data_IF_887136188218
#
_entry.id   IF_887136188218
#
_cell.length_a   1.000
_cell.length_b   1.000
_cell.length_c   1.000
_cell.angle_alpha   90.00
_cell.angle_beta   90.00
_cell.angle_gamma   90.00
#
_symmetry.space_group_name_H-M   'P 1'
#
loop_
_entity.id
_entity.type
_entity.pdbx_description
1 polymer ?
#
# COMPACT_ATOMS: atom_id res chain seq x y z
N UNK A 1 -28.29 -37.48 55.10
CA UNK A 1 -29.11 -35.96 55.32
C UNK A 1 -29.85 -36.46 53.83
N UNK A 2 -31.08 -37.06 53.46
CA UNK A 2 -31.89 -35.87 53.68
C UNK A 2 -32.21 -34.79 52.56
N UNK A 3 -32.62 -34.64 51.14
CA UNK A 3 -33.65 -34.92 51.22
C UNK A 3 -34.25 -34.76 49.41
N UNK A 4 -34.88 -35.86 48.56
CA UNK A 4 -35.97 -35.81 48.51
C UNK A 4 -36.26 -34.84 46.96
N UNK A 5 -36.65 -34.91 45.92
CA UNK A 5 -37.62 -36.33 45.55
C UNK A 5 -37.64 -36.04 43.96
N UNK A 6 -38.60 -37.47 43.71
CA UNK A 6 -38.74 -37.90 42.47
C UNK A 6 -39.72 -37.38 41.53
N UNK A 7 -39.76 -37.30 40.91
CA UNK A 7 -41.31 -37.64 39.53
C UNK A 7 -40.90 -39.03 38.45
N UNK A 8 -41.52 -40.19 38.80
CA UNK A 8 -41.78 -41.44 38.33
C UNK A 8 -42.86 -40.89 37.48
N UNK A 9 -43.21 -42.02 36.46
CA UNK A 9 -44.38 -42.11 35.02
C UNK A 9 -44.03 -42.48 33.93
N UNK A 10 -43.57 -43.62 33.73
CA UNK A 10 -44.28 -44.75 33.18
C UNK A 10 -45.18 -45.31 32.90
N UNK A 11 -46.39 -44.76 31.91
CA UNK A 11 -47.15 -45.91 31.37
C UNK A 11 -47.65 -46.31 30.16
N UNK A 12 -47.38 -47.78 30.19
CA UNK A 12 -48.51 -48.19 28.81
C UNK A 12 -49.62 -48.30 29.46
N UNK A 13 -51.07 -48.23 28.72
CA UNK A 13 -51.48 -49.72 28.39
C UNK A 13 -52.69 -48.76 27.29
N UNK A 14 -53.13 -49.30 26.09
CA UNK A 14 -54.07 -50.18 25.75
C UNK A 14 -55.72 -48.95 25.26
N UNK A 15 -55.81 -49.57 24.17
CA UNK A 15 -57.78 -49.61 23.83
C UNK A 15 -58.47 -48.29 23.45
N UNK A 16 -58.49 -48.13 22.22
CA UNK A 16 -60.04 -48.46 21.95
C UNK A 16 -60.61 -48.45 20.39
N UNK A 17 -60.73 -49.27 19.42
CA UNK A 17 -61.30 -49.23 18.23
C UNK A 17 -62.70 -48.42 18.82
N UNK A 18 -63.03 -47.89 17.87
CA UNK A 18 -64.87 -47.45 17.41
C UNK A 18 -64.60 -46.65 16.09
N UNK A 19 -64.97 -47.71 15.34
CA UNK A 19 -65.20 -47.25 14.13
C UNK A 19 -66.50 -46.73 14.04
N UNK A 20 -67.18 -45.33 13.56
CA UNK A 20 -68.56 -44.86 13.39
C UNK A 20 -68.83 -44.62 11.57
N UNK A 21 -69.33 -45.54 11.32
CA UNK A 21 -69.70 -44.49 9.52
C UNK A 21 -71.12 -44.23 9.59
N UNK A 22 -70.68 -43.15 9.12
CA UNK A 22 -71.93 -42.09 8.21
C UNK A 22 -71.85 -41.83 7.11
N UNK A 23 -73.11 -42.70 6.46
CA UNK A 23 -73.26 -42.44 5.34
C UNK A 23 -73.91 -41.22 4.88
N UNK A 24 -73.45 -40.89 3.99
CA UNK A 24 -73.78 -39.58 3.32
C UNK A 24 -74.18 -39.90 1.40
N UNK A 25 -75.44 -39.71 1.95
CA UNK A 25 -76.58 -39.57 0.25
C UNK A 25 -76.76 -38.28 0.21
N UNK A 26 -76.97 -37.89 -1.39
CA UNK A 26 -77.13 -36.38 -2.18
C UNK A 26 -78.19 -36.23 -1.83
N UNK A 27 -78.28 -34.77 -2.06
CA UNK A 27 -79.56 -34.62 -2.63
C UNK A 27 -79.95 -35.05 -4.14
N UNK A 28 -80.96 -35.00 -4.59
CA UNK A 28 -81.60 -35.57 -6.16
C UNK A 28 -82.48 -33.99 -6.56
N UNK A 29 -82.24 -34.16 -7.69
CA UNK A 29 -82.54 -33.01 -8.83
C UNK A 29 -84.60 -33.28 -8.62
N UNK A 30 -84.83 -31.42 -8.71
CA UNK A 30 -86.37 -31.76 -9.08
C UNK A 30 -86.64 -31.72 -10.67
N UNK A 31 -87.13 -33.01 -11.25
CA UNK A 31 -87.92 -32.29 -12.48
C UNK A 31 -88.39 -31.74 -12.65
N UNK A 32 -88.19 -31.16 -14.42
CA UNK A 32 -89.35 -30.80 -15.36
C UNK A 32 -88.85 -31.27 -16.47
N UNK A 33 -90.13 -32.20 -17.17
CA UNK A 33 -90.12 -32.88 -18.34
C UNK A 33 -89.91 -31.70 -19.40
N UNK A 34 -89.38 -31.66 -20.79
CA UNK A 34 -89.85 -32.30 -22.13
C UNK A 34 -88.93 -32.57 -23.13
N UNK A 35 -88.99 -33.17 -23.79
CA UNK A 35 -88.32 -33.79 -24.87
C UNK A 35 -89.03 -33.78 -25.90
N UNK A 36 -89.30 -34.00 -27.70
CA UNK A 36 -87.48 -34.16 -28.31
C UNK A 36 -87.41 -33.16 -29.27
N UNK A 37 -86.69 -33.51 -30.57
CA UNK A 37 -86.51 -34.53 -31.77
C UNK A 37 -85.09 -33.95 -32.20
N UNK A 38 -84.50 -34.95 -32.79
CA UNK A 38 -82.59 -35.57 -32.92
C UNK A 38 -82.56 -34.74 -34.60
N UNK A 39 -81.66 -35.36 -34.35
CA UNK A 39 -80.21 -35.55 -35.51
C UNK A 39 -79.06 -35.42 -35.84
N UNK A 40 -77.89 -35.96 -35.51
CA UNK A 40 -77.15 -36.21 -36.07
C UNK A 40 -76.29 -35.73 -37.02
N UNK A 41 -75.03 -36.02 -36.24
CA UNK A 41 -73.76 -35.86 -37.80
C UNK A 41 -72.88 -34.51 -37.90
N UNK A 42 -71.84 -34.44 -36.99
CA UNK A 42 -70.65 -34.33 -37.88
C UNK A 42 -69.83 -33.47 -38.64
N UNK A 43 -68.61 -33.04 -38.49
CA UNK A 43 -67.38 -32.54 -39.17
C UNK A 43 -66.89 -31.02 -39.17
N UNK A 44 -65.84 -30.66 -38.89
CA UNK A 44 -64.84 -29.86 -39.38
C UNK A 44 -65.35 -28.13 -39.32
N UNK A 45 -64.09 -27.30 -38.82
CA UNK A 45 -64.09 -26.32 -38.77
C UNK A 45 -62.93 -25.38 -40.22
N UNK A 46 -63.51 -25.03 -41.08
CA UNK A 46 -62.38 -24.05 -42.25
C UNK A 46 -63.19 -23.02 -42.90
N UNK A 47 -62.77 -22.01 -42.13
CA UNK A 47 -62.58 -20.91 -42.80
C UNK A 47 -63.03 -19.66 -43.86
N UNK A 48 -63.35 -18.60 -43.19
CA UNK A 48 -63.30 -17.24 -44.28
C UNK A 48 -64.77 -17.00 -44.56
N UNK A 49 -64.45 -15.27 -44.65
CA UNK A 49 -64.90 -14.05 -45.22
C UNK A 49 -65.63 -12.93 -44.99
N UNK A 50 -66.17 -12.13 -44.76
CA UNK A 50 -65.03 -11.23 -44.79
C UNK A 50 -65.81 -9.20 -44.80
N UNK A 51 -64.47 -8.02 -44.60
CA UNK A 51 -64.73 -6.82 -44.68
C UNK A 51 -64.85 -6.02 -43.69
N UNK A 52 -63.74 -5.38 -43.93
CA UNK A 52 -63.40 -3.88 -44.54
C UNK A 52 -61.99 -2.82 -43.77
N UNK A 53 -61.22 -2.92 -44.63
CA UNK A 53 -60.09 -1.59 -44.75
C UNK A 53 -59.50 -1.34 -43.78
N UNK A 54 -58.19 -1.26 -44.61
CA UNK A 54 -56.87 -0.35 -43.96
C UNK A 54 -57.02 1.39 -44.24
N UNK A 55 -55.99 2.16 -43.49
CA UNK A 55 -55.24 2.98 -44.17
C UNK A 55 -53.82 3.28 -43.47
N UNK A 56 -52.95 2.98 -43.69
CA UNK A 56 -51.06 3.71 -43.36
C UNK A 56 -51.00 5.13 -44.41
N UNK A 57 -50.28 5.41 -43.22
CA UNK A 57 -48.94 6.40 -43.52
C UNK A 57 -48.24 6.86 -42.36
N UNK A 58 -47.46 6.49 -42.44
CA UNK A 58 -46.33 7.07 -42.62
C UNK A 58 -44.93 8.24 -42.10
N UNK A 59 -44.40 8.32 -41.66
CA UNK A 59 -42.86 9.06 -41.29
C UNK A 59 -42.11 8.48 -40.38
N UNK A 60 -40.76 7.48 -40.34
CA UNK A 60 -39.73 7.79 -40.84
C UNK A 60 -38.74 8.88 -39.36
N UNK A 61 -37.97 7.79 -38.66
CA UNK A 61 -36.18 8.55 -38.99
C UNK A 61 -35.77 7.16 -37.54
N UNK A 62 -35.34 6.22 -37.59
CA UNK A 62 -33.37 6.02 -37.62
C UNK A 62 -33.09 6.46 -36.63
N UNK A 63 -32.86 5.04 -35.71
CA UNK A 63 -30.96 4.72 -35.32
C UNK A 63 -31.46 3.40 -34.64
N UNK A 64 -31.15 2.08 -35.21
CA UNK A 64 -30.71 0.55 -35.04
C UNK A 64 -29.44 0.95 -33.87
N UNK A 65 -29.56 0.01 -32.87
CA UNK A 65 -27.98 -0.94 -32.69
C UNK A 65 -28.56 -2.17 -32.09
N UNK A 66 -28.61 -3.04 -32.53
CA UNK A 66 -28.67 -4.71 -31.72
C UNK A 66 -26.72 -5.24 -31.82
N UNK A 67 -26.94 -5.60 -30.64
CA UNK A 67 -26.26 -6.39 -29.81
C UNK A 67 -26.36 -7.88 -30.25
N UNK A 68 -25.01 -7.88 -31.01
CA UNK A 68 -25.09 -9.63 -31.49
C UNK A 68 -24.50 -10.27 -30.40
N UNK A 69 -24.95 -11.13 -29.90
CA UNK A 69 -24.36 -12.17 -29.53
C UNK A 69 -23.79 -13.65 -29.96
N UNK A 70 -23.18 -14.16 -29.87
CA UNK A 70 -22.56 -15.44 -30.46
C UNK A 70 -22.88 -16.52 -28.86
N UNK A 71 -23.14 -17.29 -29.82
CA UNK A 71 -23.39 -18.93 -28.86
C UNK A 71 -22.40 -19.55 -29.09
N UNK A 72 -21.59 -20.26 -28.10
CA UNK A 72 -20.30 -21.41 -28.24
C UNK A 72 -20.56 -22.87 -28.63
N UNK A 73 -20.50 -23.30 -29.95
CA UNK A 73 -20.04 -24.61 -30.26
C UNK A 73 -18.94 -24.64 -31.16
N UNK A 74 -17.38 -25.53 -30.34
CA UNK A 74 -17.00 -26.67 -30.82
C UNK A 74 -16.26 -27.45 -29.95
N UNK A 75 -16.55 -28.99 -29.88
CA UNK A 75 -15.58 -29.65 -29.28
C UNK A 75 -14.52 -30.19 -30.00
N UNK A 76 -13.44 -30.67 -29.60
CA UNK A 76 -12.31 -31.76 -29.51
C UNK A 76 -10.89 -31.11 -28.92
N UNK A 77 -9.95 -31.98 -28.10
CA UNK A 77 -9.51 -33.48 -28.00
C UNK A 77 -8.55 -33.02 -26.97
N UNK A 78 -8.65 -34.12 -26.40
CA UNK A 78 -8.03 -34.88 -25.43
C UNK A 78 -5.78 -34.45 -25.52
N UNK A 79 -5.46 -34.04 -24.20
CA UNK A 79 -3.94 -34.03 -24.05
C UNK A 79 -3.62 -34.09 -22.93
N UNK A 80 -3.04 -35.38 -22.30
CA UNK A 80 -2.60 -35.25 -20.83
C UNK A 80 -1.22 -34.12 -20.70
N UNK A 81 -1.10 -33.48 -19.41
CA UNK A 81 -0.07 -32.71 -18.93
C UNK A 81 0.22 -33.40 -17.83
N UNK A 82 2.00 -33.69 -17.96
CA UNK A 82 2.36 -34.46 -16.72
C UNK A 82 2.28 -33.29 -15.66
N UNK A 83 2.38 -34.26 -14.03
CA UNK A 83 2.73 -33.60 -13.51
C UNK A 83 4.05 -33.67 -13.57
N UNK A 84 4.66 -31.59 -13.18
CA UNK A 84 5.89 -31.64 -12.96
C UNK A 84 6.35 -30.97 -11.68
N UNK A 85 6.86 -31.49 -10.64
CA UNK A 85 7.18 -30.77 -9.21
C UNK A 85 7.95 -28.89 -9.55
N UNK A 86 8.06 -28.30 -8.82
CA UNK A 86 8.79 -27.30 -8.70
C UNK A 86 10.17 -27.56 -7.57
N UNK A 87 10.65 -27.53 -7.82
CA UNK A 87 12.07 -27.81 -6.80
C UNK A 87 12.81 -26.63 -7.57
N UNK A 88 12.57 -25.31 -6.46
CA UNK A 88 13.48 -24.40 -7.18
C UNK A 88 15.13 -24.25 -6.61
N UNK A 89 15.59 -24.85 -7.42
CA UNK A 89 17.53 -24.44 -7.26
C UNK A 89 17.77 -23.33 -8.33
N UNK A 90 17.99 -21.77 -7.47
CA UNK A 90 18.70 -21.12 -8.16
C UNK A 90 20.31 -21.74 -8.46
N UNK A 91 20.96 -21.49 -9.30
CA UNK A 91 21.96 -21.28 -10.38
C UNK A 91 22.47 -20.27 -10.55
N UNK A 92 23.21 -19.24 -9.32
CA UNK A 92 23.76 -18.00 -9.80
C UNK A 92 24.70 -18.34 -10.54
N UNK A 93 24.34 -17.68 -12.46
CA UNK A 93 25.65 -17.90 -13.23
C UNK A 93 26.36 -16.90 -12.85
N UNK A 94 27.72 -16.76 -12.95
CA UNK A 94 28.55 -15.95 -12.85
C UNK A 94 29.02 -15.53 -14.57
N UNK A 95 28.59 -14.20 -15.19
CA UNK A 95 29.20 -14.18 -16.09
C UNK A 95 31.03 -13.66 -16.27
N UNK A 96 31.21 -14.51 -16.30
CA UNK A 96 33.26 -14.18 -16.39
C UNK A 96 33.19 -13.98 -17.89
N UNK A 97 34.26 -12.60 -17.81
CA UNK A 97 34.78 -12.28 -18.93
C UNK A 97 36.08 -13.00 -19.19
N UNK A 98 36.07 -13.41 -20.45
CA UNK A 98 37.27 -14.51 -21.11
C UNK A 98 37.98 -12.86 -21.58
N UNK A 99 38.96 -12.50 -20.91
CA UNK A 99 40.23 -11.94 -21.29
C UNK A 99 41.13 -13.12 -21.59
N UNK A 100 41.42 -13.31 -22.73
CA UNK A 100 42.70 -14.06 -23.92
C UNK A 100 43.91 -13.69 -23.16
N UNK A 101 44.71 -14.14 -22.43
CA UNK A 101 46.33 -13.63 -22.73
C UNK A 101 47.17 -14.92 -22.96
N UNK A 102 47.64 -15.28 -24.12
CA UNK A 102 48.89 -16.24 -24.10
C UNK A 102 49.62 -16.22 -22.97
N UNK A 103 50.37 -17.85 -22.99
CA UNK A 103 51.62 -18.37 -22.82
C UNK A 103 52.67 -17.01 -22.73
N UNK A 104 53.85 -17.46 -21.49
CA UNK A 104 54.87 -17.09 -22.05
C UNK A 104 55.02 -17.76 -19.94
N UNK A 105 56.36 -18.75 -20.61
CA UNK A 105 57.28 -19.25 -19.44
C UNK A 105 57.91 -17.98 -19.19
N UNK A 106 58.56 -18.17 -17.44
CA UNK A 106 60.01 -17.72 -17.62
C UNK A 106 60.97 -18.90 -18.00
N UNK A 107 61.94 -18.76 -19.16
CA UNK A 107 62.45 -19.66 -19.28
C UNK A 107 63.74 -18.85 -19.16
N UNK A 108 64.19 -19.42 -18.14
CA UNK A 108 65.91 -18.45 -17.49
C UNK A 108 67.04 -18.79 -18.34
N UNK A 109 67.11 -18.46 -19.31
CA UNK A 109 68.31 -18.05 -20.35
C UNK A 109 68.92 -16.73 -20.37
N UNK A 110 70.26 -17.39 -19.27
CA UNK A 110 71.46 -16.62 -18.91
C UNK A 110 72.27 -16.18 -20.68
N UNK A 111 71.52 -14.96 -21.12
CA UNK A 111 72.61 -14.51 -22.17
C UNK A 111 73.48 -13.64 -21.25
N UNK A 112 75.05 -14.01 -21.80
CA UNK A 112 76.45 -13.08 -21.31
C UNK A 112 76.39 -12.42 -22.26
N UNK A 113 76.10 -11.06 -21.99
CA UNK A 113 76.70 -9.58 -23.07
C UNK A 113 78.22 -10.08 -22.80
N UNK A 114 78.94 -10.51 -23.85
CA UNK A 114 80.23 -10.43 -23.86
C UNK A 114 80.52 -9.07 -24.35
N UNK A 115 81.50 -8.14 -22.85
CA UNK A 115 82.18 -7.16 -23.42
C UNK A 115 83.45 -7.54 -24.82
N UNK A 116 83.24 -6.56 -25.74
CA UNK A 116 84.48 -6.16 -26.64
C UNK A 116 84.16 -5.23 -27.50
N UNK A 117 84.88 -4.05 -26.49
CA UNK A 117 85.52 -2.76 -27.46
C UNK A 117 86.69 -2.35 -26.91
N UNK A 118 87.83 -2.68 -27.35
CA UNK A 118 89.38 -1.65 -27.05
C UNK A 118 88.88 -0.85 -27.91
N UNK A 119 89.64 0.30 -26.80
CA UNK A 119 91.05 1.44 -27.68
C UNK A 119 90.91 2.63 -26.85
N UNK A 120 91.90 3.09 -26.12
CA UNK A 120 92.30 4.21 -25.69
C UNK A 120 91.80 6.10 -25.79
N UNK A 121 91.68 6.35 -24.92
CA UNK A 121 91.45 7.82 -24.37
C UNK A 121 91.77 8.41 -23.06
N UNK A 122 92.67 9.24 -22.64
CA UNK A 122 92.98 9.65 -21.97
C UNK A 122 91.62 10.69 -21.08
N UNK A 123 92.18 10.36 -19.44
CA UNK A 123 91.83 11.91 -18.80
C UNK A 123 90.76 12.09 -18.48
N UNK A 124 89.67 11.44 -17.48
CA UNK A 124 89.09 11.64 -16.56
C UNK A 124 88.77 9.88 -15.55
N UNK A 125 88.73 10.43 -14.67
CA UNK A 125 87.91 9.60 -14.06
C UNK A 125 86.12 9.46 -14.12
N UNK A 126 85.71 8.70 -14.90
CA UNK A 126 84.05 8.95 -14.91
C UNK A 126 84.19 8.03 -13.91
N UNK A 127 83.19 8.83 -13.41
CA UNK A 127 82.52 8.28 -12.30
C UNK A 127 81.23 7.60 -12.16
N UNK A 128 81.89 6.19 -12.64
CA UNK A 128 80.99 5.26 -12.68
C UNK A 128 80.26 4.72 -11.42
N UNK A 129 80.76 5.04 -10.43
CA UNK A 129 80.08 4.85 -9.67
C UNK A 129 78.83 6.18 -8.78
N UNK A 130 78.73 7.10 -9.25
CA UNK A 130 78.19 8.09 -9.75
C UNK A 130 77.21 8.06 -10.65
N UNK A 131 77.43 7.63 -11.67
CA UNK A 131 76.44 6.97 -12.77
C UNK A 131 75.35 5.99 -12.70
N UNK A 132 75.96 5.27 -12.00
CA UNK A 132 74.82 3.94 -11.41
C UNK A 132 74.75 4.57 -9.73
N UNK A 133 75.11 5.34 -9.44
CA UNK A 133 73.51 6.29 -8.34
C UNK A 133 72.55 7.10 -8.69
N UNK A 134 72.62 7.18 -9.50
CA UNK A 134 71.93 8.10 -10.41
C UNK A 134 70.51 6.97 -11.33
N UNK A 135 71.32 5.95 -12.13
CA UNK A 135 70.54 4.97 -12.48
C UNK A 135 69.55 4.36 -11.36
N UNK A 136 70.14 3.95 -10.11
CA UNK A 136 69.47 3.50 -9.13
C UNK A 136 68.48 3.92 -8.62
N UNK A 137 68.58 5.26 -8.17
CA UNK A 137 67.64 6.59 -7.88
C UNK A 137 66.27 6.56 -9.47
N UNK A 138 66.81 6.88 -10.60
CA UNK A 138 65.85 6.62 -11.85
C UNK A 138 65.13 5.50 -11.55
N UNK A 139 65.64 4.14 -11.41
CA UNK A 139 64.74 3.11 -11.34
C UNK A 139 63.84 3.36 -9.73
N UNK A 140 64.28 3.27 -8.58
CA UNK A 140 63.17 3.55 -7.40
C UNK A 140 62.69 4.37 -7.64
N UNK A 141 62.51 5.49 -8.05
CA UNK A 141 61.63 6.92 -8.97
C UNK A 141 60.74 6.29 -9.60
N UNK A 142 60.90 5.75 -11.10
CA UNK A 142 60.02 4.69 -11.53
C UNK A 142 59.33 3.85 -11.40
N UNK A 143 60.18 2.91 -10.35
CA UNK A 143 58.97 1.69 -9.13
C UNK A 143 58.18 2.16 -8.06
N UNK A 144 58.56 3.29 -8.10
CA UNK A 144 57.37 4.29 -6.64
C UNK A 144 56.49 4.55 -7.77
N UNK A 145 56.52 5.65 -8.95
CA UNK A 145 55.52 5.97 -9.26
C UNK A 145 54.77 4.57 -10.01
N UNK A 146 55.16 3.64 -10.57
CA UNK A 146 54.55 2.37 -11.07
C UNK A 146 53.70 1.63 -9.75
N UNK A 147 54.11 1.86 -8.45
CA UNK A 147 53.37 1.57 -7.56
C UNK A 147 52.35 2.23 -6.87
N UNK A 148 52.57 3.54 -7.16
CA UNK A 148 51.17 4.22 -6.82
C UNK A 148 50.27 4.08 -8.03
N UNK A 149 50.67 3.86 -9.39
CA UNK A 149 49.45 3.80 -10.20
C UNK A 149 49.05 2.48 -10.03
N UNK A 150 49.37 1.55 -9.40
CA UNK A 150 49.20 0.24 -8.92
C UNK A 150 47.83 0.68 -7.76
N UNK A 151 48.59 1.19 -6.53
CA UNK A 151 47.50 1.48 -5.61
C UNK A 151 46.19 2.48 -6.26
N UNK A 152 46.28 3.26 -7.22
CA UNK A 152 45.41 4.15 -7.78
C UNK A 152 44.60 3.34 -8.12
N UNK A 153 44.89 2.45 -9.20
CA UNK A 153 44.22 0.94 -9.86
C UNK A 153 43.16 0.27 -9.05
N UNK A 154 44.06 -0.45 -8.57
CA UNK A 154 42.90 -0.94 -7.12
C UNK A 154 42.16 -0.14 -6.57
N UNK A 155 42.39 1.11 -5.95
CA UNK A 155 41.17 1.69 -5.65
C UNK A 155 39.79 1.75 -6.08
N UNK A 156 40.70 2.51 -7.82
CA UNK A 156 39.46 2.63 -9.01
C UNK A 156 39.06 1.22 -9.21
N UNK A 157 39.36 0.09 -9.30
CA UNK A 157 38.92 -0.98 -9.26
C UNK A 157 37.51 -1.25 -7.71
N UNK A 158 38.22 -1.39 -6.74
CA UNK A 158 37.23 -1.12 -6.03
C UNK A 158 36.23 -0.21 -5.78
N UNK A 159 36.35 1.06 -6.26
CA UNK A 159 35.19 2.00 -7.08
C UNK A 159 33.92 1.58 -7.34
N UNK A 160 34.32 0.69 -8.58
CA UNK A 160 34.07 0.40 -9.86
C UNK A 160 33.30 -0.94 -9.18
N UNK A 161 33.73 -1.91 -8.44
CA UNK A 161 33.52 -2.71 -7.88
C UNK A 161 31.85 -2.45 -7.07
N UNK A 162 32.35 -1.47 -6.25
CA UNK A 162 31.33 -0.81 -5.25
C UNK A 162 29.80 -0.60 -5.78
N UNK A 163 30.12 0.29 -7.06
CA UNK A 163 29.34 1.30 -8.05
C UNK A 163 28.36 -0.47 -8.33
N UNK A 164 29.12 -1.37 -9.08
CA UNK A 164 28.20 -2.56 -9.30
C UNK A 164 27.56 -3.27 -8.47
N UNK A 165 27.77 -3.10 -6.93
CA UNK A 165 27.04 -3.62 -5.85
C UNK A 165 26.01 -3.20 -5.93
N UNK A 166 26.23 -1.91 -5.72
CA UNK A 166 25.17 -1.02 -5.56
C UNK A 166 24.06 -0.90 -6.81
N UNK A 167 24.28 -1.08 -7.73
CA UNK A 167 23.69 -1.08 -8.67
C UNK A 167 22.69 -2.47 -8.87
N UNK A 168 23.06 -3.99 -8.55
CA UNK A 168 23.13 -5.03 -8.53
C UNK A 168 22.08 -5.11 -7.24
N UNK A 169 22.37 -4.19 -6.35
CA UNK A 169 21.43 -4.32 -4.69
C UNK A 169 20.11 -3.43 -5.29
N UNK A 170 20.46 -2.36 -6.12
CA UNK A 170 18.63 -1.91 -6.60
C UNK A 170 18.11 -2.80 -7.50
N UNK A 171 18.80 -3.41 -8.50
CA UNK A 171 18.04 -3.97 -9.52
C UNK A 171 17.23 -5.49 -8.92
N UNK A 172 17.88 -5.96 -7.26
CA UNK A 172 17.37 -6.63 -6.44
C UNK A 172 16.01 -6.43 -5.80
N UNK A 173 16.36 -5.01 -5.01
CA UNK A 173 15.44 -4.57 -4.72
C UNK A 173 14.29 -4.45 -5.36
N UNK A 174 13.93 -4.03 -6.57
CA UNK A 174 12.95 -3.55 -7.76
C UNK A 174 12.46 -4.86 -8.17
N UNK A 175 13.36 -5.77 -8.17
CA UNK A 175 12.38 -7.35 -8.34
C UNK A 175 11.78 -7.58 -7.15
N UNK A 176 12.29 -7.55 -5.83
CA UNK A 176 11.92 -7.94 -4.37
C UNK A 176 10.27 -6.72 -4.75
N UNK A 177 10.64 -5.95 -4.94
CA UNK A 177 9.20 -5.17 -5.14
C UNK A 177 8.24 -5.41 -5.92
N UNK A 178 8.37 -5.91 -6.97
CA UNK A 178 7.80 -6.35 -7.67
C UNK A 178 7.12 -8.11 -7.96
N UNK A 179 8.07 -8.10 -7.08
CA UNK A 179 7.16 -9.74 -6.89
C UNK A 179 6.38 -9.46 -5.79
N UNK A 180 6.53 -8.44 -4.86
CA UNK A 180 5.73 -8.34 -3.34
C UNK A 180 4.31 -7.62 -3.91
N UNK A 181 4.10 -6.44 -4.68
CA UNK A 181 3.55 -6.15 -5.90
C UNK A 181 2.35 -7.24 -6.33
N UNK A 182 2.83 -8.09 -7.13
CA UNK A 182 2.25 -9.39 -7.78
C UNK A 182 1.83 -10.57 -6.84
N UNK A 183 1.86 -10.53 -5.20
CA UNK A 183 2.01 -11.36 -4.26
C UNK A 183 0.83 -10.76 -3.67
N UNK A 184 0.43 -9.68 -3.31
CA UNK A 184 -0.34 -8.36 -3.22
C UNK A 184 -1.69 -8.46 -3.87
N UNK A 185 -1.72 -8.43 -5.22
CA UNK A 185 -2.28 -8.07 -5.81
C UNK A 185 -3.28 -9.96 -6.29
N UNK A 186 -2.32 -11.04 -6.04
CA UNK A 186 -2.83 -12.46 -6.06
C UNK A 186 -3.52 -12.45 -4.49
N UNK A 187 -3.11 -12.01 -3.08
CA UNK A 187 -3.73 -12.19 -2.40
C UNK A 187 -5.37 -11.16 -2.41
N UNK A 188 -5.32 -10.25 -2.94
CA UNK A 188 -6.62 -9.53 -3.03
C UNK A 188 -7.52 -9.66 -3.81
N UNK A 189 -6.93 -10.32 -5.19
CA UNK A 189 -7.83 -11.42 -5.97
C UNK A 189 -8.27 -12.57 -5.62
N UNK A 190 -7.65 -13.60 -4.99
CA UNK A 190 -8.09 -14.40 -4.23
C UNK A 190 -8.97 -14.14 -2.77
N UNK A 191 -8.47 -13.40 -2.12
CA UNK A 191 -9.91 -12.57 -1.42
C UNK A 191 -11.37 -12.37 -1.95
N UNK A 192 -10.65 -11.63 -3.10
CA UNK A 192 -11.96 -11.29 -3.57
C UNK A 192 -12.62 -12.43 -3.98
N UNK A 193 -12.56 -13.35 -4.55
CA UNK A 193 -12.66 -14.86 -4.95
C UNK A 193 -13.52 -15.83 -3.85
N UNK A 194 -12.85 -15.69 -2.17
CA UNK A 194 -13.37 -16.34 -0.81
C UNK A 194 -14.38 -15.62 -0.86
N UNK A 195 -14.43 -14.19 -0.75
CA UNK A 195 -15.95 -13.45 -0.49
C UNK A 195 -17.22 -13.70 -1.49
N UNK A 196 -16.53 -14.12 -2.83
CA UNK A 196 -18.05 -14.14 -3.75
C UNK A 196 -18.55 -15.52 -3.42
N UNK A 197 -17.48 -16.61 -3.39
CA UNK A 197 -17.71 -18.21 -2.55
C UNK A 197 -19.03 -17.97 -1.64
N UNK A 198 -18.58 -16.87 -0.05
CA UNK A 198 -19.09 -17.02 0.36
C UNK A 198 -20.66 -16.05 0.90
N UNK A 199 -20.45 -15.18 -0.53
CA UNK A 199 -21.80 -14.86 -0.91
C UNK A 199 -22.59 -15.54 -1.60
N UNK A 200 -22.26 -16.93 -2.64
CA UNK A 200 -23.29 -17.62 -2.93
C UNK A 200 -24.04 -18.39 -1.79
N UNK A 201 -23.46 -18.90 -0.55
CA UNK A 201 -23.46 -19.57 0.00
C UNK A 201 -24.86 -20.03 0.76
N UNK A 202 -25.54 -18.78 0.82
CA UNK A 202 -26.53 -18.40 1.26
C UNK A 202 -27.91 -18.51 -0.42
N UNK A 203 -27.80 -18.39 -1.35
CA UNK A 203 -28.24 -18.77 -2.29
C UNK A 203 -28.34 -19.96 -2.74
N UNK A 204 -27.46 -21.12 -2.18
CA UNK A 204 -26.90 -22.30 -2.34
C UNK A 204 -28.08 -23.25 -1.16
N UNK A 205 -27.98 -22.33 -0.07
CA UNK A 205 -29.03 -22.83 1.12
C UNK A 205 -30.21 -22.91 0.82
N UNK A 206 -30.46 -21.17 0.39
CA UNK A 206 -32.19 -20.85 -0.41
C UNK A 206 -32.63 -21.92 -1.17
N UNK A 207 -31.78 -22.15 -1.99
CA UNK A 207 -32.00 -23.14 -2.91
C UNK A 207 -32.29 -24.46 -2.53
N UNK A 208 -31.49 -25.21 -2.08
CA UNK A 208 -31.39 -26.57 -1.14
C UNK A 208 -32.76 -26.70 0.24
N UNK A 209 -33.22 -25.34 0.54
CA UNK A 209 -34.37 -25.27 1.27
C UNK A 209 -35.71 -25.48 0.39
N UNK A 210 -35.34 -24.91 -0.60
CA UNK A 210 -36.57 -24.29 -1.40
C UNK A 210 -36.91 -26.29 -2.30
N UNK A 211 -35.80 -26.87 -2.63
CA UNK A 211 -35.89 -27.97 -3.09
C UNK A 211 -36.59 -28.79 -1.88
N UNK A 212 -36.40 -28.88 -0.81
CA UNK A 212 -36.86 -29.98 0.49
C UNK A 212 -38.46 -29.53 0.75
N UNK A 213 -38.52 -28.31 0.90
CA UNK A 213 -39.99 -28.23 0.48
C UNK A 213 -41.01 -28.63 -0.33
N UNK A 214 -40.21 -28.66 -1.51
CA UNK A 214 -40.99 -29.05 -2.51
C UNK A 214 -41.19 -30.85 -2.78
N UNK A 215 -39.91 -30.99 -2.29
CA UNK A 215 -39.88 -32.81 -2.14
C UNK A 215 -41.06 -32.94 -0.81
N UNK A 216 -41.10 -32.14 0.02
CA UNK A 216 -42.08 -32.43 0.63
C UNK A 216 -43.32 -32.48 0.54
N UNK A 217 -43.81 -31.37 -0.22
CA UNK A 217 -44.85 -31.18 -0.93
C UNK A 217 -45.31 -32.73 -1.74
N UNK A 218 -44.40 -32.73 -2.82
CA UNK A 218 -44.98 -34.03 -3.55
C UNK A 218 -44.73 -35.06 -2.75
N UNK A 219 -44.09 -35.50 -1.83
CA UNK A 219 -44.22 -36.89 -0.65
C UNK A 219 -46.06 -36.57 0.29
N UNK A 220 -46.32 -35.71 0.51
CA UNK A 220 -47.49 -35.24 1.03
C UNK A 220 -48.17 -35.77 -0.43
N UNK A 221 -48.66 -35.06 -1.73
CA UNK A 221 -49.28 -35.12 -2.61
C UNK A 221 -49.81 -36.69 -2.84
N UNK A 222 -48.40 -37.34 -2.95
CA UNK A 222 -48.04 -38.66 -3.50
C UNK A 222 -48.97 -39.32 -2.10
N UNK A 223 -48.94 -39.61 -0.67
CA UNK A 223 -49.78 -39.62 0.20
C UNK A 223 -51.22 -39.50 0.06
N UNK A 224 -51.51 -38.31 -0.48
CA UNK A 224 -53.24 -38.29 -0.31
C UNK A 224 -53.93 -38.75 -1.90
N UNK A 225 -52.98 -38.68 -2.73
CA UNK A 225 -53.29 -39.68 -3.98
C UNK A 225 -53.46 -41.24 -3.11
N UNK A 226 -52.57 -41.84 -2.91
CA UNK A 226 -52.57 -43.24 -2.41
C UNK A 226 -53.59 -43.18 -1.36
N UNK A 227 -54.18 -42.19 -0.85
CA UNK A 227 -55.29 -42.12 0.49
C UNK A 227 -56.47 -42.30 -0.59
N UNK A 228 -56.84 -40.96 -1.45
CA UNK A 228 -58.24 -41.30 -1.92
C UNK A 228 -58.11 -42.44 -3.34
N UNK A 229 -57.40 -43.17 -3.52
CA UNK A 229 -57.21 -44.20 -3.99
C UNK A 229 -57.67 -45.53 -3.46
N UNK A 230 -57.31 -45.54 -2.23
CA UNK A 230 -57.65 -46.83 -1.31
C UNK A 230 -59.52 -45.98 -0.76
N UNK A 231 -59.30 -45.16 -0.59
CA UNK A 231 -61.39 -44.93 0.00
C UNK A 231 -61.84 -45.01 -1.78
N UNK A 232 -61.60 -44.22 -2.56
CA UNK A 232 -62.49 -44.76 -3.89
C UNK A 232 -62.41 -46.52 -4.12
N UNK A 233 -61.26 -47.48 -3.81
CA UNK A 233 -61.68 -48.65 -3.47
C UNK A 233 -62.61 -48.98 -3.02
N UNK A 234 -62.02 -48.85 -1.81
CA UNK A 234 -63.03 -49.07 -0.44
C UNK A 234 -64.78 -48.71 -0.33
N UNK A 235 -64.84 -47.56 -1.32
CA UNK A 235 -66.27 -47.10 -1.78
C UNK A 235 -66.83 -47.83 -2.75
N UNK A 236 -66.16 -48.23 -3.50
CA UNK A 236 -66.75 -49.06 -4.58
C UNK A 236 -66.81 -50.86 -4.29
N UNK A 237 -66.16 -50.87 -3.32
CA UNK A 237 -66.16 -52.44 -2.49
C UNK A 237 -67.45 -52.26 -1.98
N UNK A 238 -68.01 -51.53 -0.65
CA UNK A 238 -68.97 -50.70 -0.34
C UNK A 238 -69.99 -50.82 -1.28
N UNK A 239 -70.06 -49.91 -2.70
CA UNK A 239 -71.63 -49.88 -3.27
C UNK A 239 -71.91 -51.22 -3.74
N UNK A 240 -70.64 -52.00 -4.34
CA UNK A 240 -70.97 -52.85 -4.76
C UNK A 240 -71.91 -54.59 -3.40
N UNK A 241 -71.04 -54.60 -2.69
CA UNK A 241 -71.80 -54.86 -1.86
C UNK A 241 -73.04 -54.68 -1.03
N UNK A 242 -73.32 -53.45 -1.19
CA UNK A 242 -74.82 -52.37 -0.73
C UNK A 242 -75.76 -53.12 -2.11
N UNK A 243 -75.18 -52.81 -3.44
CA UNK A 243 -76.58 -53.17 -4.60
C UNK A 243 -76.49 -54.93 -4.27
N UNK A 244 -76.03 -55.90 -3.87
CA UNK A 244 -75.81 -57.50 -3.67
C UNK A 244 -76.54 -57.32 -2.51
N UNK A 245 -76.53 -56.65 -1.53
CA UNK A 245 -77.58 -56.92 0.19
C UNK A 245 -78.90 -56.36 -0.22
N UNK A 246 -79.06 -55.31 -0.92
CA UNK A 246 -80.02 -54.38 -1.69
C UNK A 246 -81.38 -55.65 -2.40
N UNK A 247 -80.62 -56.37 -3.16
CA UNK A 247 -80.76 -57.55 -4.30
C UNK A 247 -81.85 -58.48 -2.93
N UNK A 248 -81.60 -58.33 -1.88
CA UNK A 248 -81.55 -59.85 -0.73
C UNK A 248 -82.26 -59.85 0.19
N UNK A 249 -82.93 -58.02 0.41
CA UNK A 249 -83.58 -57.85 1.79
C UNK A 249 -84.59 -56.79 1.23
N UNK A 250 -85.69 -57.54 1.20
CA UNK A 250 -87.39 -56.45 1.20
C UNK A 250 -88.15 -57.81 1.76
N UNK A 251 -88.62 -57.06 2.88
CA UNK A 251 -89.23 -57.58 3.97
C UNK A 251 -88.20 -57.51 5.52
N UNK A 252 -88.77 -57.06 6.56
CA UNK A 252 -90.54 -57.51 7.18
C UNK A 252 -90.26 -56.03 8.03
N UNK A 253 -91.61 -55.56 8.28
CA UNK A 253 -92.15 -54.56 9.46
C UNK A 253 -91.24 -54.68 11.28
N UNK A 254 -91.38 -53.39 11.81
CA UNK A 254 -91.32 -53.74 13.38
C UNK A 254 -92.51 -52.62 13.65
N UNK A 255 -92.65 -53.39 14.62
CA UNK A 255 -94.17 -52.75 15.90
C UNK A 255 -93.46 -51.25 16.48
N UNK A 256 -94.41 -50.38 16.33
CA UNK A 256 -94.43 -49.16 16.67
C UNK A 256 -93.94 -48.88 18.30
N UNK A 257 -92.64 -48.15 18.52
CA UNK A 257 -92.20 -47.86 20.01
C UNK A 257 -92.92 -46.49 19.97
N UNK A 258 -93.10 -45.46 21.24
CA UNK A 258 -93.87 -44.70 21.34
C UNK A 258 -92.94 -43.64 20.75
N UNK A 259 -93.23 -43.22 19.27
CA UNK A 259 -92.94 -42.48 18.41
C UNK A 259 -92.65 -41.01 18.41
N UNK A 260 -93.89 -40.49 19.44
CA UNK A 260 -93.94 -39.36 19.78
C UNK A 260 -92.94 -38.59 21.31
N UNK A 261 -92.64 -39.54 22.08
CA UNK A 261 -91.33 -38.97 22.43
C UNK A 261 -90.26 -39.40 22.69
N UNK A 262 -90.03 -40.25 21.64
CA UNK A 262 -88.43 -40.38 21.04
C UNK A 262 -88.29 -39.27 19.72
N UNK A 263 -89.31 -38.82 18.95
CA UNK A 263 -89.47 -37.85 17.99
C UNK A 263 -89.21 -36.55 19.17
N UNK A 264 -89.68 -36.09 19.98
CA UNK A 264 -89.50 -34.71 20.99
C UNK A 264 -88.09 -34.99 21.30
N UNK A 265 -87.33 -36.10 21.95
CA UNK A 265 -86.05 -36.22 22.39
C UNK A 265 -85.36 -36.00 21.06
N UNK A 266 -85.29 -36.86 19.72
CA UNK A 266 -84.47 -36.31 18.86
C UNK A 266 -84.60 -34.62 18.57
N UNK A 267 -85.54 -34.43 18.08
CA UNK A 267 -85.85 -33.11 18.08
C UNK A 267 -84.86 -31.69 19.39
N UNK A 268 -85.30 -32.55 19.91
CA UNK A 268 -84.43 -31.70 21.46
C UNK A 268 -82.98 -31.51 21.24
N UNK A 269 -82.46 -33.45 21.02
CA UNK A 269 -81.03 -33.42 20.89
C UNK A 269 -80.36 -32.07 19.58
N UNK A 270 -81.29 -32.46 18.36
CA UNK A 270 -80.96 -31.57 17.44
C UNK A 270 -80.97 -29.97 17.30
N UNK A 271 -81.84 -29.52 18.37
CA UNK A 271 -81.93 -28.34 18.66
C UNK A 271 -80.52 -27.54 19.63
N UNK A 272 -80.35 -28.68 20.33
CA UNK A 272 -78.95 -28.11 21.13
C UNK A 272 -77.51 -29.06 20.03
N UNK A 273 -77.62 -29.64 19.42
CA UNK A 273 -76.48 -29.88 18.53
C UNK A 273 -76.73 -28.20 17.43
N UNK A 274 -77.98 -28.29 16.38
CA UNK A 274 -77.94 -26.83 15.86
C UNK A 274 -77.26 -25.64 16.48
N UNK A 275 -77.49 -25.06 18.22
CA UNK A 275 -76.71 -24.29 18.48
C UNK A 275 -75.86 -24.31 19.15
N UNK A 276 -75.04 -25.73 19.17
CA UNK A 276 -73.80 -25.81 19.39
C UNK A 276 -72.75 -25.38 17.70
N UNK A 277 -73.52 -25.80 17.02
CA UNK A 277 -72.61 -25.59 15.68
C UNK A 277 -73.04 -24.53 15.09
N UNK A 278 -74.00 -23.32 15.47
CA UNK A 278 -73.81 -22.28 15.19
C UNK A 278 -72.81 -21.42 16.06
N UNK A 279 -72.72 -21.65 17.74
CA UNK A 279 -71.79 -21.10 18.47
C UNK A 279 -70.23 -21.58 17.87
N UNK A 280 -70.33 -22.94 17.68
CA UNK A 280 -68.88 -23.43 17.25
C UNK A 280 -68.29 -22.40 15.38
N UNK A 281 -69.33 -22.14 15.06
CA UNK A 281 -69.60 -21.85 13.63
C UNK A 281 -69.15 -19.96 13.93
N UNK A 282 -69.08 -19.55 15.07
CA UNK A 282 -69.19 -18.26 15.24
C UNK A 282 -67.87 -18.02 16.45
N UNK A 283 -67.36 -18.97 16.85
CA UNK A 283 -66.04 -19.04 17.63
C UNK A 283 -65.21 -19.43 16.45
N UNK A 284 -65.25 -20.20 15.63
CA UNK A 284 -63.96 -20.23 14.53
C UNK A 284 -64.14 -18.76 13.58
N UNK A 285 -65.32 -18.51 13.10
CA UNK A 285 -65.39 -17.13 12.23
C UNK A 285 -64.49 -16.11 12.62
N UNK A 286 -64.93 -16.23 14.43
CA UNK A 286 -64.06 -14.99 15.52
C UNK A 286 -62.45 -15.28 15.34
N UNK A 287 -62.29 -16.52 16.17
CA UNK A 287 -61.08 -17.20 16.04
C UNK A 287 -60.33 -16.89 14.31
N UNK A 288 -60.86 -16.77 13.29
CA UNK A 288 -60.31 -16.49 12.04
C UNK A 288 -60.17 -15.17 11.34
N UNK A 289 -61.07 -14.14 12.19
CA UNK A 289 -61.00 -12.85 11.61
C UNK A 289 -59.90 -12.34 12.53
N UNK A 290 -59.72 -12.69 14.07
CA UNK A 290 -58.62 -12.42 14.64
C UNK A 290 -57.40 -13.07 14.55
N UNK A 291 -56.97 -13.79 14.01
CA UNK A 291 -55.70 -14.77 12.99
C UNK A 291 -55.27 -13.59 11.95
N UNK A 292 -56.55 -13.18 11.47
CA UNK A 292 -56.13 -12.57 10.40
C UNK A 292 -55.69 -10.96 10.17
N UNK A 293 -56.57 -10.35 11.27
CA UNK A 293 -56.41 -9.16 11.90
C UNK A 293 -54.97 -9.27 12.54
N UNK A 294 -54.34 -10.20 13.59
CA UNK A 294 -53.36 -10.41 14.33
C UNK A 294 -52.37 -10.38 12.86
N UNK A 295 -52.04 -11.00 11.65
CA UNK A 295 -51.16 -11.36 11.11
C UNK A 295 -51.14 -10.05 10.35
N UNK A 296 -52.12 -9.29 9.90
CA UNK A 296 -51.71 -8.20 9.50
C UNK A 296 -51.19 -6.89 10.50
N UNK A 297 -51.84 -7.06 11.38
CA UNK A 297 -50.90 -5.83 12.48
C UNK A 297 -49.60 -5.88 12.58
N UNK A 298 -49.05 -7.44 12.38
CA UNK A 298 -47.63 -8.04 12.64
C UNK A 298 -46.98 -7.59 11.47
N UNK A 299 -47.37 -7.56 10.25
CA UNK A 299 -47.08 -7.40 8.81
C UNK A 299 -46.83 -5.85 9.31
N UNK A 300 -47.79 -5.28 9.14
CA UNK A 300 -47.98 -3.74 9.49
C UNK A 300 -46.62 -3.14 10.44
N UNK A 301 -46.62 -3.46 11.29
CA UNK A 301 -45.18 -3.33 12.64
C UNK A 301 -43.78 -3.40 11.97
N UNK A 302 -43.67 -4.80 11.46
CA UNK A 302 -42.45 -5.45 10.74
C UNK A 302 -41.99 -4.09 9.58
N UNK A 303 -43.08 -4.02 8.98
CA UNK A 303 -43.03 -2.68 7.96
C UNK A 303 -42.54 -1.42 8.75
N UNK A 304 -43.41 -0.94 9.93
CA UNK A 304 -42.62 0.30 10.68
C UNK A 304 -41.73 -0.05 10.99
N UNK A 305 -40.75 -1.50 11.72
CA UNK A 305 -39.94 -1.71 11.95
C UNK A 305 -38.28 -1.28 10.71
N UNK A 306 -38.78 -2.25 10.01
CA UNK A 306 -38.18 -1.66 8.67
C UNK A 306 -37.70 0.22 8.26
N UNK A 307 -38.97 0.41 8.33
CA UNK A 307 -38.56 2.09 8.08
C UNK A 307 -38.05 2.51 8.88
N UNK A 308 -38.56 2.00 10.25
CA UNK A 308 -37.26 2.56 11.47
C UNK A 308 -35.80 2.71 11.13
N UNK A 309 -35.45 1.02 11.11
CA UNK A 309 -34.17 0.56 11.12
C UNK A 309 -33.43 1.38 9.49
N UNK A 310 -33.90 1.52 8.80
CA UNK A 310 -33.17 2.43 7.49
C UNK A 310 -33.20 3.70 7.86
N UNK A 311 -34.37 4.77 8.25
CA UNK A 311 -34.29 5.55 8.85
C UNK A 311 -32.97 6.01 9.92
N UNK A 312 -32.67 5.27 11.11
CA UNK A 312 -31.23 4.79 11.85
C UNK A 312 -30.13 5.13 10.63
N UNK A 313 -29.99 3.62 9.50
CA UNK A 313 -29.08 3.97 9.19
C UNK A 313 -28.54 4.44 8.18
N UNK A 314 -29.76 5.42 7.60
CA UNK A 314 -29.78 6.68 6.76
C UNK A 314 -28.67 8.00 7.72
N UNK A 315 -29.30 8.28 8.48
CA UNK A 315 -28.70 9.30 9.93
C UNK A 315 -27.40 8.27 9.82
N UNK A 316 -26.71 7.23 10.19
CA UNK A 316 -25.71 6.69 10.68
C UNK A 316 -24.56 7.00 9.14
N UNK A 317 -25.43 6.69 7.92
CA UNK A 317 -24.45 7.48 6.96
C UNK A 317 -23.73 8.46 6.93
N UNK A 318 -25.22 9.37 7.13
CA UNK A 318 -24.87 11.27 7.31
C UNK A 318 -23.93 11.17 8.37
N UNK A 319 -23.77 10.76 9.36
CA UNK A 319 -23.15 10.95 10.87
C UNK A 319 -21.73 10.95 10.20
N UNK A 320 -21.41 9.48 9.43
CA UNK A 320 -19.96 9.09 9.19
C UNK A 320 -19.02 9.79 7.96
N UNK A 321 -20.26 10.27 7.12
CA UNK A 321 -19.92 11.31 6.00
C UNK A 321 -19.03 12.74 7.08
N UNK A 322 -20.35 13.18 7.58
CA UNK A 322 -19.61 14.26 8.33
C UNK A 322 -18.19 13.93 9.12
N UNK A 323 -18.30 12.93 10.06
CA UNK A 323 -16.79 12.46 10.30
C UNK A 323 -15.71 12.91 9.65
N UNK A 324 -15.81 12.38 8.74
CA UNK A 324 -15.08 11.66 7.10
C UNK A 324 -14.63 13.01 6.85
N UNK A 325 -15.51 13.95 6.45
CA UNK A 325 -15.61 15.30 6.21
C UNK A 325 -14.79 16.19 6.88
N UNK A 326 -15.02 15.85 8.13
CA UNK A 326 -14.03 16.77 9.50
C UNK A 326 -12.49 16.63 9.75
N UNK A 327 -12.71 15.17 9.57
CA UNK A 327 -11.30 14.19 9.23
C UNK A 327 -10.37 14.41 7.98
N UNK A 328 -11.17 14.74 6.69
CA UNK A 328 -10.12 15.35 5.80
C UNK A 328 -10.00 16.66 6.14
N UNK A 329 -10.67 17.69 6.56
CA UNK A 329 -10.64 18.85 6.59
C UNK A 329 -9.44 19.56 7.55
N UNK A 330 -9.23 18.34 8.69
CA UNK A 330 -8.64 18.10 9.77
C UNK A 330 -6.55 17.48 9.12
N UNK A 331 -6.49 17.06 8.41
CA UNK A 331 -5.57 16.21 7.64
C UNK A 331 -5.02 17.26 6.76
N UNK A 332 -6.32 18.02 5.83
CA UNK A 332 -5.59 19.18 4.94
C UNK A 332 -4.66 20.06 5.73
N UNK A 333 -5.64 20.71 6.68
CA UNK A 333 -4.76 21.74 7.91
C UNK A 333 -3.52 21.09 8.46
N UNK A 334 -3.30 20.14 8.94
CA UNK A 334 -2.14 19.38 9.34
C UNK A 334 -0.93 19.25 8.14
N UNK A 335 -1.19 19.25 6.62
CA UNK A 335 -0.47 19.22 5.78
C UNK A 335 -0.13 20.00 5.29
N UNK A 336 -1.20 21.38 5.44
CA UNK A 336 -0.94 22.29 5.18
C UNK A 336 0.49 23.17 6.50
N UNK A 337 0.33 22.77 7.71
CA UNK A 337 1.13 22.88 8.50
C UNK A 337 2.35 22.22 8.34
N UNK A 338 2.35 21.36 8.28
CA UNK A 338 3.90 20.33 7.89
C UNK A 338 4.63 21.63 6.45
N UNK A 339 3.69 22.05 5.87
CA UNK A 339 4.11 22.33 4.24
C UNK A 339 4.71 24.01 4.68
N UNK A 340 4.07 24.66 5.52
CA UNK A 340 4.52 25.61 6.24
C UNK A 340 5.77 25.43 6.92
N UNK A 341 5.58 24.65 8.04
CA UNK A 341 7.23 24.05 8.78
C UNK A 341 8.06 24.01 7.79
N UNK A 342 8.17 22.89 6.95
CA UNK A 342 9.11 22.78 5.88
C UNK A 342 9.57 23.59 5.29
N UNK A 343 8.70 24.80 4.83
CA UNK A 343 9.61 25.97 3.79
C UNK A 343 10.07 27.12 5.07
N UNK A 344 9.70 27.02 6.23
CA UNK A 344 9.94 28.03 7.17
C UNK A 344 11.27 27.21 7.17
N UNK A 345 11.80 26.17 7.56
CA UNK A 345 13.35 25.65 7.88
C UNK A 345 14.25 25.39 6.38
N UNK A 346 13.37 25.33 5.48
CA UNK A 346 13.77 25.73 4.04
C UNK A 346 14.79 27.11 4.00
N UNK A 347 13.89 28.22 4.17
CA UNK A 347 14.32 29.52 4.28
C UNK A 347 15.40 29.74 5.04
N UNK A 348 15.12 29.32 6.30
CA UNK A 348 16.18 29.44 7.44
C UNK A 348 17.64 28.58 7.13
N UNK A 349 17.63 27.51 6.17
CA UNK A 349 18.72 26.91 5.72
C UNK A 349 19.05 27.67 4.35
N UNK A 350 18.91 28.08 3.52
CA UNK A 350 19.19 29.09 2.78
C UNK A 350 19.88 30.06 3.32
N UNK A 351 19.42 30.55 4.43
CA UNK A 351 19.71 31.83 4.98
C UNK A 351 21.33 32.01 5.51
N UNK A 352 21.28 30.32 6.27
CA UNK A 352 22.73 30.35 6.78
C UNK A 352 23.57 30.10 6.15
N UNK A 353 23.38 29.10 4.58
CA UNK A 353 23.91 28.84 4.12
C UNK A 353 24.83 30.30 2.82
N UNK A 354 23.89 31.22 3.30
CA UNK A 354 24.09 32.21 2.58
C UNK A 354 25.14 32.95 3.36
N UNK A 355 24.82 32.95 4.88
CA UNK A 355 25.45 33.70 5.76
C UNK A 355 26.70 32.79 5.87
N UNK A 356 26.96 31.85 5.34
CA UNK A 356 27.88 30.73 5.62
C UNK A 356 29.20 31.31 4.37
N UNK A 357 28.55 31.58 3.36
CA UNK A 357 29.02 31.64 2.12
C UNK A 357 29.59 33.04 1.95
N UNK A 358 28.95 34.16 2.81
CA UNK A 358 29.47 35.68 2.84
C UNK A 358 31.19 35.33 3.97
N UNK A 359 30.46 34.54 5.03
CA UNK A 359 31.74 34.43 5.59
C UNK A 359 33.11 33.60 5.11
N UNK A 360 32.88 32.74 4.22
CA UNK A 360 34.02 31.88 3.37
C UNK A 360 34.75 33.42 2.44
N UNK A 361 33.65 34.78 1.66
CA UNK A 361 34.26 35.43 0.66
C UNK A 361 34.70 36.49 1.86
N UNK A 362 34.57 36.81 2.90
CA UNK A 362 35.13 37.89 3.62
C UNK A 362 36.64 37.36 4.57
N UNK A 363 36.67 35.52 4.31
CA UNK A 363 37.92 34.66 4.57
C UNK A 363 38.58 34.71 4.02
N UNK A 364 38.03 34.37 2.58
CA UNK A 364 38.95 34.63 1.52
C UNK A 364 39.82 35.95 0.97
N UNK A 365 39.20 37.10 1.40
CA UNK A 365 39.36 38.47 1.17
C UNK A 365 40.73 38.67 2.53
N UNK A 366 40.43 38.14 3.87
CA UNK A 366 41.49 38.58 4.42
C UNK A 366 42.41 37.73 4.57
N UNK A 367 42.80 36.60 3.96
CA UNK A 367 44.27 35.99 3.66
C UNK A 367 44.61 36.43 2.58
N UNK A 368 43.96 36.79 1.47
CA UNK A 368 44.56 37.48 0.18
C UNK A 368 45.13 38.94 0.39
N UNK A 369 44.61 39.96 1.52
CA UNK A 369 45.09 41.42 2.37
C UNK A 369 46.59 40.23 3.01
N UNK A 370 46.51 39.72 3.69
CA UNK A 370 47.55 38.67 4.76
C UNK A 370 48.76 38.68 3.65
N UNK A 371 48.08 38.24 2.89
CA UNK A 371 49.23 37.74 1.45
C UNK A 371 49.99 38.87 0.97
N UNK A 372 49.38 39.63 0.70
CA UNK A 372 49.70 40.79 -0.13
C UNK A 372 50.65 41.52 1.27
N UNK A 373 50.56 42.38 2.32
CA UNK A 373 51.01 42.48 2.69
C UNK A 373 52.69 41.89 3.47
N UNK A 374 52.81 40.51 3.52
CA UNK A 374 53.50 39.34 3.52
C UNK A 374 54.08 39.82 2.33
N UNK A 375 54.02 39.87 1.05
CA UNK A 375 54.55 40.39 -0.15
C UNK A 375 55.55 41.49 0.04
N UNK A 376 54.69 42.73 0.75
CA UNK A 376 54.75 44.13 0.90
C UNK A 376 56.28 43.85 2.02
N UNK A 377 56.06 43.35 2.93
CA UNK A 377 57.32 43.39 4.26
C UNK A 377 58.51 42.76 3.64
N UNK A 378 58.02 41.42 2.42
CA UNK A 378 59.56 40.95 2.04
C UNK A 378 60.18 41.87 1.01
N UNK A 379 59.82 42.68 0.16
CA UNK A 379 60.21 43.78 -0.70
C UNK A 379 60.79 44.58 0.17
N UNK A 380 60.13 45.51 1.52
CA UNK A 380 60.78 46.09 2.15
C UNK A 380 62.29 45.71 2.86
N UNK A 381 62.10 44.29 3.45
CA UNK A 381 63.33 43.79 4.20
C UNK A 381 64.22 43.69 3.14
N UNK A 382 63.86 42.83 1.37
CA UNK A 382 64.93 43.22 0.65
C UNK A 382 65.62 44.20 0.04
N UNK A 383 64.72 45.85 0.09
CA UNK A 383 65.39 47.06 0.35
C UNK A 383 66.27 47.49 1.78
N UNK A 384 66.12 47.00 2.72
CA UNK A 384 66.53 47.18 3.66
C UNK A 384 68.09 46.47 3.66
N UNK A 385 67.93 45.27 3.20
CA UNK A 385 68.73 44.61 2.86
C UNK A 385 70.44 45.14 2.28
N UNK A 386 69.50 45.62 0.92
CA UNK A 386 70.36 46.51 -0.53
C UNK A 386 71.11 47.92 0.33
N UNK A 387 70.07 48.49 1.62
CA UNK A 387 70.69 49.50 2.29
C UNK A 387 71.98 48.89 2.95
N UNK A 388 72.01 48.08 3.77
CA UNK A 388 73.01 47.68 4.74
C UNK A 388 74.30 47.61 3.78
N UNK A 389 73.73 46.50 2.69
CA UNK A 389 74.80 46.38 1.72
C UNK A 389 75.83 47.46 1.35
N UNK A 390 74.94 48.36 0.61
CA UNK A 390 75.24 49.53 0.94
C UNK A 390 76.33 50.50 1.33
N UNK A 391 75.42 50.75 2.83
CA UNK A 391 76.53 50.99 4.31
C UNK A 391 77.40 50.07 4.21
N UNK A 392 77.57 48.97 4.22
CA UNK A 392 78.77 47.98 4.36
C UNK A 392 79.68 48.52 3.14
N UNK A 393 79.50 48.98 1.71
CA UNK A 393 80.27 49.15 0.69
C UNK A 393 81.23 50.45 1.29
N UNK A 394 79.94 51.59 1.30
CA UNK A 394 80.39 53.38 2.00
C UNK A 394 81.48 52.97 3.21
N UNK A 395 80.97 51.83 4.06
CA UNK A 395 82.16 51.99 5.02
C UNK A 395 83.18 51.64 4.80
N UNK A 396 83.46 50.40 4.12
CA UNK A 396 84.66 49.90 3.48
C UNK A 396 86.00 50.94 2.90
N UNK A 397 85.04 51.30 2.02
CA UNK A 397 85.59 52.56 0.75
C UNK A 397 86.24 54.01 1.98
N UNK A 398 85.53 54.38 3.09
CA UNK A 398 85.97 55.10 4.14
C UNK A 398 87.39 54.63 5.18
N UNK A 399 87.29 53.24 5.44
CA UNK A 399 87.91 52.65 6.14
C UNK A 399 89.45 52.46 5.21
N UNK A 400 89.30 52.25 4.07
CA UNK A 400 90.48 52.27 2.90
C UNK A 400 90.59 53.92 2.54
N UNK A 401 90.10 55.02 2.71
CA UNK A 401 90.90 56.08 2.83
C UNK A 401 91.33 56.64 4.13
N UNK A 402 90.79 56.07 5.06
CA UNK A 402 91.41 56.51 6.43
C UNK A 402 92.59 55.96 7.32
N UNK A 403 92.81 54.57 6.12
CA UNK A 403 94.13 54.40 6.03
C UNK A 403 95.28 54.29 5.54
N UNK A 404 94.60 54.64 4.26
CA UNK A 404 95.63 55.61 3.13
C UNK A 404 95.89 56.96 3.60
N UNK A 405 95.04 57.77 4.09
CA UNK A 405 95.53 58.97 5.26
C UNK A 405 96.78 58.45 6.72
N UNK A 406 96.09 57.67 7.02
CA UNK A 406 96.71 57.63 8.51
C UNK A 406 98.05 57.13 7.80
N UNK A 407 97.99 55.95 7.01
CA UNK A 407 99.76 56.16 6.45
C UNK A 407 100.23 57.17 5.81
N UNK A 408 99.88 58.04 5.28
CA UNK A 408 100.20 59.02 4.42
C UNK A 408 100.37 60.45 5.61
N UNK A 409 99.36 60.24 7.26
CA UNK A 409 99.91 61.15 8.66
C UNK A 409 100.89 60.16 9.37
N UNK A 410 101.27 58.99 9.40
CA UNK A 410 102.36 58.40 10.26
C UNK A 410 103.35 58.59 9.37
N UNK A 411 103.32 58.57 7.82
CA UNK A 411 104.86 58.74 6.64
C UNK A 411 105.53 60.40 7.14
N UNK A 412 103.94 61.31 7.66
CA UNK A 412 104.73 62.57 7.65
C UNK A 412 104.38 63.21 9.39
N UNK A 413 104.14 61.74 10.08
CA UNK A 413 104.46 62.03 12.02
C UNK A 413 105.57 61.29 12.26
N UNK A 414 107.25 61.28 11.15
CA UNK A 414 107.77 61.00 11.96
C UNK A 414 108.81 62.29 11.82
N UNK A 415 108.26 63.60 11.19
CA UNK A 415 108.34 65.06 11.40
C UNK A 415 107.29 65.75 12.17
N UNK A 416 107.86 65.87 13.22
CA UNK A 416 106.85 67.31 14.46
C UNK A 416 105.70 66.96 14.94
N UNK A 417 105.79 66.59 16.51
CA UNK A 417 104.90 66.77 17.36
C UNK A 417 104.75 68.25 17.58
N UNK A 418 103.54 68.27 18.39
CA UNK A 418 103.33 69.83 19.26
C UNK A 418 101.85 70.06 19.75
N UNK A 419 101.72 69.37 20.81
CA UNK A 419 100.61 69.77 21.88
C UNK A 419 99.14 70.19 21.54
N UNK A 420 98.07 70.34 21.85
CA UNK A 420 96.98 71.30 22.72
C UNK A 420 96.47 72.17 22.08
N UNK A 421 94.92 71.83 22.77
CA UNK A 421 94.37 72.86 23.04
C UNK A 421 92.92 72.30 23.89
N UNK A 422 92.70 73.40 24.98
CA UNK A 422 91.55 73.05 26.23
C UNK A 422 90.94 74.16 25.49
N UNK A 423 89.04 73.76 26.10
CA UNK A 423 88.73 74.64 26.77
C UNK A 423 86.82 75.41 25.84
N UNK A 424 85.89 74.93 26.18
CA UNK A 424 84.97 75.84 26.33
C UNK A 424 84.03 76.29 25.70
N UNK A 425 82.75 76.42 26.26
CA UNK A 425 81.55 77.78 25.89
C UNK A 425 80.63 77.58 24.83
N UNK A 426 79.73 77.14 25.07
CA UNK A 426 78.45 76.79 24.52
C UNK A 426 77.82 78.75 23.99
N UNK A 427 76.62 79.12 23.55
CA UNK A 427 75.21 78.65 24.27
C UNK A 427 74.18 78.12 22.71
N UNK A 428 73.08 78.07 23.31
CA UNK A 428 71.60 78.55 22.67
C UNK A 428 71.00 78.53 21.26
N UNK A 429 69.33 78.17 21.92
CA UNK A 429 68.20 78.81 21.63
C UNK A 429 67.38 78.56 19.99
N UNK A 430 66.18 77.85 20.28
CA UNK A 430 65.26 78.39 19.09
C UNK A 430 64.43 77.03 18.74
N UNK A 431 63.44 76.50 19.97
CA UNK A 431 61.53 77.54 19.53
C UNK A 431 60.94 76.56 18.54
N UNK A 432 60.00 75.61 19.11
CA UNK A 432 58.27 75.74 18.80
C UNK A 432 57.86 75.36 17.35
N UNK A 433 57.26 74.14 17.08
CA UNK A 433 55.70 74.40 16.30
C UNK A 433 55.05 72.98 17.13
N UNK A 434 54.17 72.99 16.83
CA UNK A 434 52.78 72.59 17.90
C UNK A 434 51.77 71.04 17.37
N UNK A 435 51.50 70.06 17.56
CA UNK A 435 50.53 69.30 16.64
C UNK A 435 49.91 67.93 17.09
N UNK A 436 49.27 67.82 17.83
CA UNK A 436 48.09 67.06 18.92
C UNK A 436 48.37 65.78 18.18
N UNK A 437 48.42 64.47 19.27
CA UNK A 437 48.32 63.30 19.02
C UNK A 437 47.69 62.41 19.64
N UNK A 438 46.50 62.39 18.11
CA UNK A 438 44.88 61.80 18.78
C UNK A 438 44.92 60.65 18.08
N UNK A 439 44.30 59.10 17.98
CA UNK A 439 44.08 58.20 17.03
C UNK A 439 45.09 57.08 16.83
N UNK A 440 45.48 56.34 18.34
CA UNK A 440 45.48 54.63 17.72
C UNK A 440 45.38 53.84 18.86
N UNK A 441 44.29 54.23 19.70
CA UNK A 441 44.26 53.12 20.76
C UNK A 441 42.62 52.75 21.04
N UNK A 442 41.83 52.22 19.86
CA UNK A 442 40.51 52.18 19.60
C UNK A 442 39.95 50.46 18.94
N UNK A 443 40.83 49.96 18.64
CA UNK A 443 40.52 48.95 17.85
C UNK A 443 41.13 47.44 18.44
N UNK A 444 41.35 47.73 19.87
CA UNK A 444 41.79 46.47 20.71
C UNK A 444 40.97 45.85 21.75
N UNK A 445 39.63 47.17 22.47
CA UNK A 445 38.75 47.34 23.13
C UNK A 445 37.10 46.46 22.85
N UNK A 446 37.07 46.63 21.53
CA UNK A 446 35.56 46.61 21.13
C UNK A 446 35.74 45.01 20.68
N UNK A 447 36.75 44.09 20.26
CA UNK A 447 36.37 42.87 20.18
C UNK A 447 36.46 42.01 21.74
N UNK A 448 37.11 42.56 22.95
CA UNK A 448 36.47 42.31 24.01
C UNK A 448 35.26 41.97 24.91
N UNK A 449 34.66 43.62 24.44
CA UNK A 449 32.98 43.08 24.13
C UNK A 449 32.02 42.44 24.22
N UNK A 450 31.96 42.28 22.59
CA UNK A 450 31.21 41.65 22.42
C UNK A 450 31.62 40.13 22.18
N UNK A 451 32.38 39.58 23.04
CA UNK A 451 32.65 38.19 23.17
C UNK A 451 32.45 37.59 24.48
N UNK A 452 31.93 38.76 25.67
CA UNK A 452 31.05 38.47 26.51
C UNK A 452 29.53 38.92 26.71
N UNK A 453 28.71 39.30 25.65
CA UNK A 453 27.28 39.16 25.23
C UNK A 453 26.96 38.10 24.16
N UNK A 454 27.82 37.41 23.54
CA UNK A 454 27.22 35.92 23.13
C UNK A 454 27.57 35.04 23.67
N UNK A 455 28.13 35.05 25.67
CA UNK A 455 27.75 33.62 26.48
C UNK A 455 27.23 33.86 27.12
N UNK A 456 26.46 35.30 27.90
CA UNK A 456 25.04 35.51 28.20
C UNK A 456 24.36 34.98 27.45
N UNK A 457 23.94 35.14 26.44
CA UNK A 457 22.64 34.51 25.30
C UNK A 457 22.37 33.59 25.57
N UNK A 458 23.26 32.24 25.79
CA UNK A 458 22.92 30.85 25.15
C UNK A 458 22.74 30.22 26.96
N UNK A 459 22.58 31.04 28.17
CA UNK A 459 22.34 30.54 29.25
C UNK A 459 20.96 30.90 29.79
N UNK A 460 20.13 31.60 28.54
CA UNK A 460 18.63 32.36 28.56
C UNK A 460 17.72 31.15 27.69
N UNK A 461 18.63 30.44 26.81
CA UNK A 461 17.94 29.77 26.47
C UNK A 461 17.74 27.76 26.84
N UNK A 462 18.14 27.59 27.99
CA UNK A 462 18.00 26.36 28.20
C UNK A 462 17.32 26.35 29.51
#
# INVERSE_FOLDING_TARGET
>A
MRHLGSCLGASYLNETVSAQLVKRTPPNLASRNCSPQAAIMSRSPERISSYRRHFEDRSSSSYHLRVSSPSPSHRHRSASYNRSATATSLHTERKGMRTSSSSRSPGLTSMSMSALCLSTGMGAALDLDAAVAENREFLTTRTSERQEMVVLNDRLAAYIEKDLALAAKAVMASQLDMLKAKYEEAAETRKKAELEIEAFRPDVDAATSARIALEKQLENLEVQLEFLKRVQKEEIEELMQQIYNSVAKVEVAFSLPDLAAALKQIQSEYDVIAAKNLQEMDAWYKSKFDDLNNASTEHAEKVRNMRREIANLKRDIENKQHELESLKARHEMLEAQIRDARERHKKAINELEDNTERLRIELKSTKEKAALHLHEYQDLLNVKMALEIEIMTYRKLIEGEDSRLTGMVQALSLTSGGLRVNALVGPGVGTLVQGPVETVERHSKEQAVETTERKTLLIRYK
#
